data_IF_013893282288
#
_entry.id   IF_013893282288
#
_cell.length_a   1.000
_cell.length_b   1.000
_cell.length_c   1.000
_cell.angle_alpha   90.00
_cell.angle_beta   90.00
_cell.angle_gamma   90.00
#
_symmetry.space_group_name_H-M   'P 1'
#
loop_
_entity.id
_entity.type
_entity.pdbx_description
1 polymer ?
#
# COMPACT_ATOMS: atom_id res chain seq x y z
N UNK A 1 19.20 -5.25 -19.65
CA UNK A 1 17.74 -4.08 -19.69
C UNK A 1 17.21 -6.01 -19.03
N UNK A 2 16.03 -5.57 -18.16
CA UNK A 2 15.29 -7.36 -17.95
C UNK A 2 14.45 -7.76 -19.12
N UNK A 3 14.37 -9.07 -19.08
CA UNK A 3 13.61 -9.89 -19.92
C UNK A 3 12.13 -9.52 -19.94
N UNK A 4 11.77 -9.64 -20.87
CA UNK A 4 9.96 -9.62 -20.96
C UNK A 4 8.99 -10.51 -19.86
N UNK A 5 9.45 -11.25 -19.29
CA UNK A 5 9.36 -12.70 -18.71
C UNK A 5 9.48 -12.03 -16.83
N UNK A 6 10.83 -11.30 -16.62
CA UNK A 6 11.55 -11.05 -15.28
C UNK A 6 10.76 -9.41 -15.24
N UNK A 7 10.11 -8.65 -15.89
CA UNK A 7 9.81 -7.38 -15.95
C UNK A 7 7.52 -7.82 -15.58
N UNK A 8 7.64 -9.07 -16.35
CA UNK A 8 6.18 -9.46 -16.31
C UNK A 8 6.03 -9.87 -14.32
N UNK A 9 6.67 -10.56 -14.11
CA UNK A 9 6.10 -11.21 -12.61
C UNK A 9 7.05 -10.40 -11.75
N UNK A 10 7.79 -9.13 -12.08
CA UNK A 10 7.91 -7.91 -11.16
C UNK A 10 6.36 -6.96 -10.73
N UNK A 11 6.17 -6.65 -12.01
CA UNK A 11 4.31 -5.93 -12.12
C UNK A 11 3.61 -6.80 -11.91
N UNK A 12 3.47 -8.18 -11.73
CA UNK A 12 2.42 -8.64 -10.95
C UNK A 12 2.30 -8.98 -9.42
N UNK A 13 3.83 -9.26 -9.34
CA UNK A 13 3.61 -8.81 -7.42
C UNK A 13 3.20 -7.75 -7.37
N UNK A 14 3.91 -6.50 -7.82
CA UNK A 14 3.35 -5.38 -7.60
C UNK A 14 1.84 -4.93 -7.36
N UNK A 15 0.99 -6.02 -7.57
CA UNK A 15 -0.30 -6.03 -7.73
C UNK A 15 -0.85 -6.61 -6.71
N UNK A 16 0.24 -7.68 -6.41
CA UNK A 16 -0.92 -8.63 -5.24
C UNK A 16 -1.13 -8.24 -3.97
N UNK A 17 -0.79 -6.58 -2.85
CA UNK A 17 -1.37 -6.73 -2.37
C UNK A 17 -2.60 -5.87 -2.06
N UNK A 18 -2.51 -5.46 -3.41
CA UNK A 18 -3.99 -4.33 -3.91
C UNK A 18 -4.86 -5.46 -3.52
N UNK A 19 -4.66 -6.41 -4.22
CA UNK A 19 -5.77 -8.10 -4.32
C UNK A 19 -6.13 -8.25 -2.44
N UNK A 20 -5.08 -8.30 -1.89
CA UNK A 20 -4.92 -8.61 -0.67
C UNK A 20 -5.87 -8.19 0.28
N UNK A 21 -5.58 -6.52 0.32
CA UNK A 21 -6.05 -5.50 0.76
C UNK A 21 -7.76 -5.04 0.39
N UNK A 22 -8.02 -5.79 -1.16
CA UNK A 22 -9.41 -5.86 -1.49
C UNK A 22 -9.98 -6.74 -1.25
N UNK A 23 -9.41 -7.93 -0.51
CA UNK A 23 -10.57 -9.05 -0.13
C UNK A 23 -10.81 -9.00 1.48
N UNK A 24 -9.81 -7.98 2.07
CA UNK A 24 -10.18 -7.80 3.32
C UNK A 24 -11.31 -6.80 3.49
N UNK A 25 -11.19 -6.04 2.26
CA UNK A 25 -12.22 -4.71 2.54
C UNK A 25 -13.66 -5.75 2.24
N UNK A 26 -13.41 -6.58 1.42
CA UNK A 26 -14.86 -7.35 1.07
C UNK A 26 -15.18 -8.28 2.22
N UNK A 27 -13.83 -8.45 3.03
CA UNK A 27 -14.92 -9.50 4.40
C UNK A 27 -15.27 -8.63 5.62
N UNK A 28 -14.72 -7.66 5.68
CA UNK A 28 -15.40 -6.75 6.59
C UNK A 28 -16.63 -6.41 5.97
N UNK A 29 -16.82 -5.95 4.41
CA UNK A 29 -18.16 -5.41 4.06
C UNK A 29 -19.55 -6.50 4.34
N UNK A 30 -19.12 -8.05 4.56
CA UNK A 30 -19.78 -8.91 4.30
C UNK A 30 -19.71 -9.45 5.93
N UNK A 31 -19.42 -9.01 7.39
CA UNK A 31 -19.55 -9.01 8.50
C UNK A 31 -20.97 -8.34 8.82
N UNK A 32 -20.66 -7.00 8.62
CA UNK A 32 -22.17 -5.97 8.22
C UNK A 32 -22.29 -5.69 9.91
N UNK A 33 -21.36 -5.89 10.80
CA UNK A 33 -21.44 -4.73 11.97
C UNK A 33 -19.97 -3.81 12.15
N UNK A 34 -20.67 -2.06 12.67
CA UNK A 34 -19.28 -1.60 13.13
C UNK A 34 -19.45 -1.51 14.46
N UNK A 35 -18.61 -2.16 15.06
CA UNK A 35 -18.09 -1.80 16.48
C UNK A 35 -17.22 -0.28 16.07
N UNK A 36 -17.01 0.65 16.88
CA UNK A 36 -15.88 2.43 16.36
C UNK A 36 -14.39 1.62 16.32
N UNK A 37 -14.46 0.57 16.71
CA UNK A 37 -12.48 0.77 16.31
C UNK A 37 -12.95 -0.12 14.50
N UNK A 38 -14.00 -1.24 13.76
CA UNK A 38 -14.06 -1.79 13.16
C UNK A 38 -14.05 -0.33 11.90
N UNK A 39 -14.91 0.62 12.36
CA UNK A 39 -14.68 1.87 11.54
C UNK A 39 -13.46 2.46 11.58
N UNK A 40 -12.71 2.62 12.25
CA UNK A 40 -11.34 3.15 12.28
C UNK A 40 -10.63 2.17 11.28
N UNK A 41 -10.98 1.03 11.37
CA UNK A 41 -9.78 0.12 10.82
C UNK A 41 -10.15 0.10 9.45
N UNK A 42 -11.30 0.33 9.17
CA UNK A 42 -12.16 0.23 7.73
C UNK A 42 -11.86 1.59 7.03
N UNK A 43 -11.86 2.73 7.86
CA UNK A 43 -11.40 3.90 7.32
C UNK A 43 -9.94 3.54 6.53
N UNK A 44 -9.20 3.14 7.64
CA UNK A 44 -7.54 3.10 7.53
C UNK A 44 -7.16 2.01 6.14
N UNK A 45 -7.74 1.04 5.87
CA UNK A 45 -7.81 -0.13 4.79
C UNK A 45 -8.45 0.27 3.94
N UNK A 46 -9.60 1.19 3.54
CA UNK A 46 -9.78 2.27 2.52
C UNK A 46 -8.89 3.05 1.61
N UNK A 47 -8.38 3.96 2.72
CA UNK A 47 -7.73 5.06 2.64
C UNK A 47 -6.15 4.15 2.03
N UNK A 48 -5.71 3.16 2.56
CA UNK A 48 -4.63 2.34 2.20
C UNK A 48 -4.57 1.68 1.00
N UNK A 49 -6.06 1.25 0.63
CA UNK A 49 -6.26 0.96 -0.91
C UNK A 49 -5.99 1.84 -1.73
N UNK A 50 -6.65 3.07 -1.71
CA UNK A 50 -6.58 4.25 -2.52
C UNK A 50 -4.68 4.82 -3.15
N UNK A 51 -3.82 4.86 -1.27
CA UNK A 51 -2.75 5.16 -1.48
C UNK A 51 -2.42 3.68 -2.54
N UNK A 52 -2.40 2.89 -2.61
CA UNK A 52 -1.32 1.34 -2.87
C UNK A 52 -1.77 1.74 -4.25
N UNK A 53 -2.98 2.12 -4.69
CA UNK A 53 -2.80 1.98 -6.45
C UNK A 53 -2.13 3.45 -6.87
N UNK A 54 -2.30 4.59 -6.29
CA UNK A 54 -1.69 5.63 -6.50
C UNK A 54 -0.21 5.30 -6.59
N UNK A 55 0.56 4.49 -5.65
CA UNK A 55 2.21 4.11 -5.66
C UNK A 55 2.15 3.27 -6.63
N UNK A 56 1.43 1.96 -6.56
CA UNK A 56 1.59 1.43 -7.52
C UNK A 56 1.73 1.75 -9.36
N UNK A 57 1.14 2.49 -9.13
CA UNK A 57 1.22 2.64 -10.70
C UNK A 57 1.71 3.93 -10.90
N UNK A 58 2.45 4.62 -9.89
CA UNK A 58 3.81 5.38 -9.68
C UNK A 58 4.55 5.03 -9.97
N UNK A 59 4.58 3.03 -9.57
CA UNK A 59 6.21 2.93 -9.77
C UNK A 59 5.69 2.20 -11.04
N UNK A 60 5.32 1.22 -11.28
CA UNK A 60 5.44 0.47 -12.65
C UNK A 60 5.32 2.04 -13.63
N UNK A 61 5.93 3.17 -13.58
CA UNK A 61 6.16 3.97 -14.41
C UNK A 61 7.64 4.20 -14.14
N UNK A 62 7.84 4.27 -12.98
CA UNK A 62 9.40 4.33 -12.39
C UNK A 62 10.13 3.43 -12.53
N UNK A 63 9.72 2.18 -12.76
CA UNK A 63 10.83 1.02 -13.20
C UNK A 63 10.96 1.00 -14.52
N UNK A 64 10.59 1.28 -15.73
CA UNK A 64 10.83 1.63 -16.73
C UNK A 64 12.28 1.99 -16.82
N UNK A 65 13.01 1.27 -17.84
CA UNK A 65 14.25 1.33 -18.38
C UNK A 65 15.38 1.01 -17.46
N UNK A 66 14.80 0.83 -16.19
CA UNK A 66 15.79 0.36 -15.34
C UNK A 66 16.36 -0.87 -14.75
N UNK A 67 17.49 -0.84 -14.20
CA UNK A 67 18.04 -2.17 -14.25
C UNK A 67 17.75 -2.89 -13.36
N UNK A 68 18.27 -4.44 -13.25
CA UNK A 68 17.25 -5.18 -12.25
C UNK A 68 17.49 -4.94 -11.12
N UNK A 69 18.91 -4.65 -10.28
CA UNK A 69 19.57 -4.27 -9.28
C UNK A 69 18.48 -3.19 -8.86
N UNK A 70 18.48 -2.20 -9.80
CA UNK A 70 17.74 -0.87 -9.34
C UNK A 70 16.20 -0.99 -8.95
N UNK A 71 15.44 -2.17 -9.88
CA UNK A 71 14.11 -2.64 -9.57
C UNK A 71 14.24 -2.94 -8.16
N UNK A 72 14.94 -4.63 -7.57
CA UNK A 72 15.70 -5.03 -6.54
C UNK A 72 15.44 -4.31 -5.70
N UNK A 73 16.35 -3.10 -5.48
CA UNK A 73 16.48 -1.80 -4.25
C UNK A 73 14.96 -1.37 -4.49
N UNK A 74 14.37 -0.99 -5.29
CA UNK A 74 13.38 -0.62 -5.02
C UNK A 74 11.75 -1.14 -4.51
N UNK A 75 11.99 -2.47 -4.74
CA UNK A 75 10.93 -3.46 -4.45
C UNK A 75 11.10 -3.29 -2.64
N UNK A 76 13.02 -3.61 -2.67
CA UNK A 76 12.96 -3.41 -1.02
C UNK A 76 12.73 -2.25 -0.34
N UNK A 77 13.10 -1.59 -1.00
CA UNK A 77 12.61 -0.15 -0.38
C UNK A 77 11.10 0.13 -0.48
N UNK A 78 10.35 0.01 -0.95
CA UNK A 78 8.45 -0.60 -1.29
C UNK A 78 8.12 -0.11 -0.38
N UNK A 79 8.19 -0.50 0.61
CA UNK A 79 7.07 -0.34 2.20
C UNK A 79 7.70 1.30 2.48
N UNK A 80 9.25 1.74 2.66
CA UNK A 80 9.25 3.11 2.86
C UNK A 80 8.73 4.02 2.02
N UNK A 81 8.76 3.49 0.59
CA UNK A 81 8.18 4.75 -0.08
C UNK A 81 6.08 5.01 -0.21
N UNK A 82 6.53 3.34 0.47
CA UNK A 82 4.86 3.56 0.29
C UNK A 82 4.12 4.83 1.45
N UNK A 83 4.82 4.76 2.43
CA UNK A 83 4.83 5.63 3.95
C UNK A 83 3.87 7.26 3.46
N UNK A 84 4.64 7.75 2.38
CA UNK A 84 4.22 8.92 2.25
C UNK A 84 2.67 9.51 1.43
N UNK A 85 2.65 7.85 0.94
CA UNK A 85 0.99 8.34 -0.45
C UNK A 85 -0.15 7.63 0.84
N UNK A 86 0.31 6.51 1.98
CA UNK A 86 -0.26 6.18 2.95
C UNK A 86 -0.61 7.57 3.47
N UNK A 87 0.06 8.37 3.84
CA UNK A 87 -0.06 9.92 5.04
C UNK A 87 -1.22 11.01 3.95
N UNK A 88 -0.32 10.91 2.73
CA UNK A 88 -0.98 11.83 1.97
C UNK A 88 -2.39 11.51 1.78
N UNK A 89 -3.32 10.27 1.74
CA UNK A 89 -4.40 10.07 1.47
C UNK A 89 -4.91 10.21 2.69
N UNK A 90 -4.94 9.82 3.74
CA UNK A 90 -5.08 10.29 5.26
C UNK A 90 -5.49 11.31 5.06
N UNK A 91 -4.64 12.81 5.01
CA UNK A 91 -4.62 13.86 5.20
C UNK A 91 -5.37 14.95 4.42
N UNK A 92 -5.62 14.59 2.98
CA UNK A 92 -6.35 14.87 2.19
C UNK A 92 -7.89 14.52 2.31
N UNK A 93 -8.32 13.12 2.96
CA UNK A 93 -9.37 12.31 3.11
C UNK A 93 -10.26 13.63 4.18
N UNK A 94 -9.12 13.78 5.25
CA UNK A 94 -9.38 14.33 6.79
C UNK A 94 -9.56 15.64 6.47
N UNK A 95 -8.90 16.58 5.56
CA UNK A 95 -8.81 17.70 5.15
C UNK A 95 -10.08 17.48 4.57
N UNK A 96 -10.66 16.67 3.22
CA UNK A 96 -12.16 16.91 3.00
C UNK A 96 -13.60 16.95 3.56
N UNK A 97 -13.12 16.35 4.66
CA UNK A 97 -13.89 15.76 5.80
C UNK A 97 -13.96 17.40 6.86
N UNK A 98 -12.80 17.75 7.14
CA UNK A 98 -12.97 19.23 7.61
C UNK A 98 -13.78 20.73 6.77
N UNK A 99 -13.53 20.58 5.32
CA UNK A 99 -13.88 21.80 4.26
C UNK A 99 -15.45 21.10 4.66
N UNK A 100 -16.04 20.28 4.70
CA UNK A 100 -17.84 19.31 4.89
C UNK A 100 -18.14 19.99 5.95
N UNK A 101 -17.42 20.56 7.08
CA UNK A 101 -18.29 21.22 8.33
C UNK A 101 -18.12 19.91 9.82
N UNK A 102 -17.30 19.00 9.46
CA UNK A 102 -17.12 17.86 10.17
C UNK A 102 -15.65 18.23 11.53
N UNK A 103 -15.40 19.39 11.65
CA UNK A 103 -14.58 19.93 12.52
C UNK A 103 -14.63 19.27 13.75
N UNK A 104 -15.25 18.58 14.12
CA UNK A 104 -15.26 17.19 15.61
C UNK A 104 -13.57 16.86 15.80
N UNK A 105 -12.45 17.46 15.90
CA UNK A 105 -10.80 16.69 16.69
C UNK A 105 -9.91 16.84 15.34
N UNK A 106 -8.69 17.89 15.22
CA UNK A 106 -7.84 17.33 14.43
C UNK A 106 -6.94 16.49 14.96
N UNK A 107 -6.81 15.75 16.16
CA UNK A 107 -6.15 14.52 16.92
C UNK A 107 -6.29 13.07 15.86
N UNK A 108 -7.29 12.91 15.09
CA UNK A 108 -7.73 11.74 14.10
C UNK A 108 -6.44 11.93 12.72
N UNK A 109 -5.76 13.18 12.66
CA UNK A 109 -5.06 13.61 11.43
C UNK A 109 -3.60 12.62 11.60
N UNK A 110 -3.71 12.66 12.84
CA UNK A 110 -2.53 11.76 13.23
C UNK A 110 -2.58 9.87 13.18
N UNK A 111 -3.79 9.59 13.22
CA UNK A 111 -4.65 8.54 13.45
C UNK A 111 -3.19 7.07 12.27
N UNK A 112 -3.31 7.88 11.07
CA UNK A 112 -2.43 6.76 10.68
C UNK A 112 -0.54 6.38 10.67
N UNK A 113 -0.20 7.17 11.85
CA UNK A 113 0.78 6.90 12.83
C UNK A 113 0.98 5.51 13.59
N UNK A 114 0.06 5.65 13.84
CA UNK A 114 -0.77 4.44 14.89
C UNK A 114 -0.28 2.94 13.83
N UNK A 115 -0.34 3.23 12.40
CA UNK A 115 -0.52 2.24 11.76
C UNK A 115 0.72 1.90 10.91
N UNK A 116 1.95 2.91 10.86
CA UNK A 116 2.82 2.52 10.55
C UNK A 116 3.96 1.53 10.68
N UNK A 117 3.72 0.71 12.04
CA UNK A 117 4.08 -0.65 12.32
C UNK A 117 4.02 -1.68 11.76
N UNK A 118 2.76 -1.38 11.30
CA UNK A 118 1.84 -2.62 10.55
C UNK A 118 2.25 -2.34 9.33
N UNK A 119 1.87 -1.56 8.79
CA UNK A 119 2.20 -1.24 6.99
C UNK A 119 3.74 -2.19 7.07
N UNK A 120 4.96 -1.53 7.90
CA UNK A 120 6.23 -1.72 7.59
C UNK A 120 6.12 -3.52 7.56
N UNK A 121 6.18 -3.77 8.69
CA UNK A 121 6.25 -4.94 8.97
C UNK A 121 5.33 -6.11 7.69
N UNK A 122 3.64 -6.11 7.27
CA UNK A 122 3.58 -6.62 6.69
C UNK A 122 4.45 -6.21 5.24
N UNK A 123 4.77 -4.63 5.18
CA UNK A 123 5.43 -4.46 3.69
C UNK A 123 6.22 -5.31 3.24
N UNK A 124 7.68 -5.40 4.81
CA UNK A 124 8.58 -5.96 4.73
C UNK A 124 8.46 -7.33 4.20
N UNK A 125 7.75 -8.17 4.81
CA UNK A 125 7.22 -9.50 4.88
C UNK A 125 6.98 -9.85 3.18
N UNK A 126 6.28 -8.98 2.47
CA UNK A 126 5.68 -9.12 0.99
C UNK A 126 7.15 -8.77 -0.03
N UNK A 127 7.42 -7.53 0.26
CA UNK A 127 8.60 -7.34 -0.42
C UNK A 127 9.99 -8.60 -0.38
N UNK A 128 10.57 -8.89 1.25
CA UNK A 128 11.29 -10.38 0.98
C UNK A 128 10.65 -10.78 0.15
N UNK A 129 9.14 -11.53 0.18
CA UNK A 129 9.16 -12.79 -0.58
C UNK A 129 9.11 -12.38 -1.68
N UNK A 130 8.69 -11.18 -2.36
CA UNK A 130 8.93 -11.08 -3.92
C UNK A 130 10.53 -11.32 -4.34
N UNK A 131 11.31 -10.64 -3.29
CA UNK A 131 13.08 -10.72 -3.77
C UNK A 131 13.18 -12.22 -3.54
N UNK A 132 12.73 -13.13 -2.61
CA UNK A 132 12.80 -14.28 -2.69
C UNK A 132 12.26 -14.74 -3.89
N UNK A 133 11.48 -14.88 -3.78
CA UNK A 133 10.57 -15.48 -5.55
C UNK A 133 11.31 -15.35 -6.77
N UNK A 134 11.38 -14.06 -6.65
CA UNK A 134 12.35 -13.23 -8.18
C UNK A 134 13.40 -14.18 -8.07
N UNK A 135 14.73 -14.15 -6.73
CA UNK A 135 15.80 -14.59 -7.19
C UNK A 135 15.64 -16.57 -7.43
N UNK A 136 14.83 -16.73 -6.58
CA UNK A 136 14.36 -18.92 -6.98
C UNK A 136 14.25 -18.85 -8.48
N UNK A 137 13.80 -18.45 -9.10
CA UNK A 137 12.92 -18.22 -10.31
C UNK A 137 14.04 -17.90 -11.55
N UNK A 138 14.87 -16.83 -11.20
CA UNK A 138 15.77 -16.47 -12.00
C UNK A 138 17.06 -16.41 -11.53
N UNK A 139 17.46 -16.95 -10.47
CA UNK A 139 19.16 -16.67 -10.71
C UNK A 139 19.63 -18.16 -10.49
#
# INVERSE_FOLDING_TARGET
MLSAGRRRLLVTALWIPLAVLLLMLLDECLRGTPLTIELFETYALTMGIVAYIAFALLEMRLLRGKSEQQILARVWLGPLLFIPFYAASWMLFRLAKMLGGDASDVAPMLGWLVFIPCVLIVGYVVSGLTVALYRTVYS
#
